data_IF_973494273756
#
_entry.id   IF_973494273756
#
_cell.length_a   1.000
_cell.length_b   1.000
_cell.length_c   1.000
_cell.angle_alpha   90.00
_cell.angle_beta   90.00
_cell.angle_gamma   90.00
#
_symmetry.space_group_name_H-M   'P 1'
#
loop_
_entity.id
_entity.type
_entity.pdbx_description
1 polymer ?
#
# COMPACT_ATOMS: atom_id res chain seq x y z
N UNK A 1 -24.09 -41.23 8.69
CA UNK A 1 -22.83 -40.65 9.70
C UNK A 1 -21.61 -41.63 10.18
N UNK A 2 -20.63 -41.42 9.58
CA UNK A 2 -19.06 -41.82 10.90
C UNK A 2 -18.56 -40.21 10.93
N UNK A 3 -18.14 -40.12 11.69
CA UNK A 3 -17.46 -39.14 11.87
C UNK A 3 -15.64 -39.47 11.30
N UNK A 4 -15.00 -38.48 10.79
CA UNK A 4 -13.74 -38.44 9.95
C UNK A 4 -13.17 -37.32 10.60
N UNK A 5 -12.81 -37.02 12.09
CA UNK A 5 -11.79 -36.16 13.21
C UNK A 5 -10.43 -36.78 12.10
N UNK A 6 -10.32 -36.07 11.10
CA UNK A 6 -8.45 -35.66 10.99
C UNK A 6 -8.21 -34.58 10.82
N UNK A 7 -8.07 -33.37 11.69
CA UNK A 7 -7.18 -32.26 11.53
C UNK A 7 -5.85 -32.77 11.15
N UNK A 8 -5.23 -32.50 9.76
CA UNK A 8 -4.36 -32.33 9.30
C UNK A 8 -3.94 -31.20 9.88
N UNK A 9 -3.15 -31.13 10.67
CA UNK A 9 -1.82 -30.21 10.97
C UNK A 9 -0.59 -29.63 9.78
N UNK A 10 -1.49 -29.09 9.05
CA UNK A 10 -0.31 -28.47 8.25
C UNK A 10 0.01 -27.00 9.23
N UNK A 11 1.68 -27.39 9.61
CA UNK A 11 2.14 -26.20 10.29
C UNK A 11 2.97 -25.38 9.27
N UNK A 12 2.27 -24.35 8.80
CA UNK A 12 2.86 -23.44 8.65
C UNK A 12 4.26 -23.43 9.22
N UNK A 13 5.26 -23.70 8.04
CA UNK A 13 6.21 -24.17 8.43
C UNK A 13 7.23 -22.54 8.33
N UNK A 14 7.65 -21.59 9.22
CA UNK A 14 8.93 -20.63 9.63
C UNK A 14 9.24 -20.49 8.61
N UNK A 15 9.38 -21.42 7.39
CA UNK A 15 10.85 -21.55 6.14
C UNK A 15 10.81 -20.93 5.45
N UNK A 16 9.32 -19.92 5.05
CA UNK A 16 9.82 -19.16 4.09
C UNK A 16 10.17 -17.92 3.79
N UNK A 17 9.35 -17.44 5.05
CA UNK A 17 10.44 -16.24 5.77
C UNK A 17 11.99 -16.08 6.48
N UNK A 18 12.44 -17.41 6.62
CA UNK A 18 13.77 -17.81 6.50
C UNK A 18 14.88 -18.02 5.05
N UNK A 19 14.30 -17.96 3.92
CA UNK A 19 14.50 -17.80 2.59
C UNK A 19 14.77 -16.15 1.81
N UNK A 20 13.85 -15.36 2.50
CA UNK A 20 12.95 -14.08 1.53
C UNK A 20 13.24 -13.35 2.22
N UNK A 21 14.25 -12.84 3.38
CA UNK A 21 14.12 -11.87 4.54
C UNK A 21 15.36 -11.06 3.99
N UNK A 22 16.02 -10.78 2.81
CA UNK A 22 16.58 -9.83 2.19
C UNK A 22 16.93 -9.68 0.84
N UNK A 23 17.09 -8.14 0.11
CA UNK A 23 16.97 -8.10 -1.08
C UNK A 23 18.37 -8.56 -2.45
N UNK A 24 19.19 -9.19 -0.99
CA UNK A 24 20.49 -10.39 -1.28
C UNK A 24 20.48 -11.51 -2.44
N UNK A 25 19.06 -12.18 -2.34
CA UNK A 25 18.87 -13.65 -2.22
C UNK A 25 18.56 -13.79 -3.83
N UNK A 26 18.73 -12.76 -4.94
CA UNK A 26 18.35 -13.06 -6.25
C UNK A 26 20.02 -14.41 -6.73
N UNK A 27 20.28 -14.45 -5.93
CA UNK A 27 21.49 -16.10 -6.74
C UNK A 27 20.63 -17.09 -6.78
N UNK A 28 19.67 -17.70 -6.13
CA UNK A 28 18.67 -18.56 -7.04
C UNK A 28 17.92 -18.17 -8.06
N UNK A 29 17.52 -17.28 -8.28
CA UNK A 29 16.61 -15.81 -9.23
C UNK A 29 17.60 -15.99 -10.97
N UNK A 30 18.76 -15.63 -10.39
CA UNK A 30 18.98 -16.15 -11.66
C UNK A 30 18.97 -17.22 -12.94
N UNK A 31 18.25 -18.19 -12.71
CA UNK A 31 18.14 -19.11 -13.64
C UNK A 31 16.52 -19.27 -14.39
N UNK A 32 15.65 -18.59 -12.87
CA UNK A 32 14.00 -18.10 -13.23
C UNK A 32 13.54 -16.67 -14.12
N UNK A 33 15.01 -15.90 -13.87
CA UNK A 33 14.83 -14.51 -14.36
C UNK A 33 15.59 -15.15 -15.86
N UNK A 34 16.56 -15.81 -16.06
CA UNK A 34 17.16 -16.07 -17.64
C UNK A 34 15.67 -16.95 -18.56
N UNK A 35 15.61 -17.27 -17.64
CA UNK A 35 14.37 -17.98 -18.53
C UNK A 35 12.55 -17.28 -18.59
N UNK A 36 12.84 -16.08 -17.64
CA UNK A 36 11.95 -15.32 -17.71
C UNK A 36 12.27 -14.46 -19.17
N UNK A 37 13.54 -13.95 -19.42
CA UNK A 37 13.81 -13.43 -20.82
C UNK A 37 13.08 -13.87 -21.75
N UNK A 38 12.84 -15.20 -22.39
CA UNK A 38 12.80 -15.98 -23.74
C UNK A 38 11.58 -15.98 -23.59
N UNK A 39 10.41 -15.35 -22.60
CA UNK A 39 8.65 -15.91 -22.64
C UNK A 39 8.34 -14.72 -22.06
N UNK A 40 8.66 -13.57 -22.29
CA UNK A 40 7.72 -12.31 -22.48
C UNK A 40 7.71 -11.79 -20.45
N UNK A 41 7.57 -11.03 -19.96
CA UNK A 41 7.30 -9.98 -18.79
C UNK A 41 6.51 -10.41 -17.83
N UNK A 42 5.84 -11.68 -18.36
CA UNK A 42 4.97 -12.26 -17.62
C UNK A 42 5.46 -13.17 -15.97
N UNK A 43 7.01 -13.73 -15.59
CA UNK A 43 7.34 -14.53 -14.95
C UNK A 43 7.71 -13.90 -13.94
N UNK A 44 8.04 -12.46 -13.42
CA UNK A 44 8.04 -12.66 -12.07
C UNK A 44 6.75 -11.98 -11.28
N UNK A 45 5.44 -12.18 -12.25
CA UNK A 45 4.13 -12.09 -11.92
C UNK A 45 3.90 -13.73 -11.64
N UNK A 46 3.88 -13.93 -12.48
CA UNK A 46 4.30 -15.56 -11.66
C UNK A 46 4.76 -16.30 -10.32
N UNK A 47 6.18 -15.90 -10.92
CA UNK A 47 6.71 -16.38 -9.26
C UNK A 47 6.59 -15.61 -8.25
N UNK A 48 5.64 -14.40 -8.16
CA UNK A 48 4.94 -14.18 -7.25
C UNK A 48 3.67 -14.31 -6.92
N UNK A 49 2.91 -15.04 -7.97
CA UNK A 49 1.47 -15.80 -7.93
C UNK A 49 1.79 -17.03 -6.68
N UNK A 50 3.28 -17.94 -7.20
CA UNK A 50 3.05 -18.94 -6.79
C UNK A 50 3.70 -18.94 -5.63
N UNK A 51 4.07 -18.12 -4.80
CA UNK A 51 4.57 -17.62 -3.49
C UNK A 51 3.73 -16.72 -2.66
N UNK A 52 2.28 -16.99 -3.41
CA UNK A 52 1.38 -15.87 -2.45
C UNK A 52 0.24 -16.72 -1.87
N UNK A 53 0.19 -17.24 -0.81
CA UNK A 53 -0.42 -17.72 0.24
C UNK A 53 -1.66 -17.12 0.01
N UNK A 54 -3.07 -18.02 -0.28
CA UNK A 54 -4.17 -17.61 0.04
C UNK A 54 -4.95 -17.54 0.64
N UNK A 55 -4.23 -17.84 2.58
CA UNK A 55 -5.08 -18.38 3.50
C UNK A 55 -4.19 -17.41 4.23
N UNK A 56 -4.10 -16.13 4.40
CA UNK A 56 -3.37 -15.11 5.01
C UNK A 56 -5.11 -14.68 6.34
N UNK A 57 -4.48 -14.31 7.40
CA UNK A 57 -5.34 -14.29 8.29
C UNK A 57 -4.42 -13.35 9.05
N UNK A 58 -5.38 -12.27 10.28
CA UNK A 58 -4.78 -11.81 10.94
C UNK A 58 -3.91 -12.22 12.14
N UNK A 59 -4.27 -13.56 12.45
CA UNK A 59 -3.02 -14.58 13.25
C UNK A 59 -1.33 -14.32 13.02
N UNK A 60 -1.13 -14.38 11.43
CA UNK A 60 0.05 -14.05 10.60
C UNK A 60 0.68 -12.75 10.95
N UNK A 61 -0.19 -12.12 10.87
CA UNK A 61 0.83 -10.22 11.80
C UNK A 61 1.13 -10.42 13.11
N UNK A 62 0.30 -11.37 14.20
CA UNK A 62 1.12 -11.71 15.29
C UNK A 62 2.18 -12.18 15.31
N UNK A 63 2.48 -13.53 13.81
CA UNK A 63 3.73 -14.64 13.81
C UNK A 63 4.58 -13.41 13.21
N UNK A 64 4.48 -11.94 12.16
CA UNK A 64 5.71 -11.16 11.60
C UNK A 64 5.80 -10.29 12.85
N UNK A 65 4.89 -9.93 13.44
CA UNK A 65 5.43 -9.15 14.56
C UNK A 65 6.22 -9.87 15.67
N UNK A 66 6.43 -11.22 15.42
CA UNK A 66 7.07 -12.09 16.74
C UNK A 66 8.65 -12.02 16.29
N UNK A 67 9.10 -12.46 14.83
CA UNK A 67 10.30 -12.38 14.57
C UNK A 67 11.23 -11.14 13.48
N UNK A 68 10.48 -9.86 13.99
CA UNK A 68 10.54 -8.40 13.60
C UNK A 68 10.54 -7.47 14.75
N UNK A 69 11.84 -6.69 14.46
CA UNK A 69 11.73 -5.74 15.11
C UNK A 69 11.18 -3.92 14.42
N UNK A 70 11.17 -4.29 12.99
CA UNK A 70 10.64 -3.26 12.17
C UNK A 70 9.14 -2.76 12.43
N UNK A 71 9.00 -1.59 12.16
CA UNK A 71 7.12 -1.20 12.72
C UNK A 71 6.87 -2.01 11.20
N UNK A 72 5.68 -2.82 11.58
CA UNK A 72 4.61 -3.43 10.32
C UNK A 72 4.04 -2.22 10.10
N UNK A 73 3.56 -2.11 8.73
CA UNK A 73 2.61 -1.34 8.36
C UNK A 73 1.62 -2.57 7.40
N UNK A 74 0.63 -2.31 7.24
CA UNK A 74 -0.78 -3.51 6.88
C UNK A 74 -0.97 -2.22 5.41
N UNK A 75 -0.69 -2.41 4.49
CA UNK A 75 -1.06 -2.02 2.90
C UNK A 75 -2.22 -2.91 2.48
N UNK A 76 -3.27 -2.19 1.71
CA UNK A 76 -4.13 -2.92 1.17
C UNK A 76 -5.59 -2.85 1.61
N UNK A 77 -5.43 -1.98 2.63
CA UNK A 77 -6.95 -1.26 3.73
C UNK A 77 -8.07 -0.28 2.79
N UNK A 78 -9.06 -0.77 2.70
CA UNK A 78 -10.05 -0.20 1.76
C UNK A 78 -11.21 0.52 3.01
N UNK A 79 -11.41 0.06 3.40
CA UNK A 79 -12.53 -0.14 4.50
C UNK A 79 -12.32 0.06 6.24
N UNK A 80 -13.39 0.91 7.28
CA UNK A 80 -12.75 1.10 8.39
C UNK A 80 -12.67 -0.21 9.52
N UNK A 81 -13.79 -1.43 8.90
CA UNK A 81 -13.67 -2.56 9.95
C UNK A 81 -12.07 -3.01 9.30
N UNK A 82 -11.70 -3.52 8.03
CA UNK A 82 -10.48 -3.80 8.24
C UNK A 82 -9.16 -2.92 8.84
N UNK A 83 -9.30 -1.65 8.57
CA UNK A 83 -8.71 -0.63 9.30
C UNK A 83 -8.70 -0.95 11.40
N UNK A 84 -10.15 -0.80 11.74
CA UNK A 84 -9.81 -1.44 13.65
C UNK A 84 -9.38 -2.90 13.41
N UNK A 85 -9.27 -3.92 12.59
CA UNK A 85 -9.12 -5.31 12.81
C UNK A 85 -7.33 -5.14 12.75
N UNK A 86 -7.04 -4.55 11.69
CA UNK A 86 -5.75 -3.67 11.45
C UNK A 86 -4.85 -3.55 13.05
N UNK A 87 -5.58 -2.30 13.75
CA UNK A 87 -5.01 -1.72 15.10
C UNK A 87 -5.50 -2.68 15.61
N UNK A 88 -6.28 -3.84 16.35
CA UNK A 88 -6.02 -4.67 16.72
C UNK A 88 -4.82 -6.05 16.76
N UNK A 89 -4.62 -5.68 15.19
CA UNK A 89 -3.21 -6.54 15.52
C UNK A 89 -2.42 -6.00 15.93
N UNK A 90 -1.99 -4.97 16.35
CA UNK A 90 -1.01 -4.12 16.86
C UNK A 90 -0.09 -3.71 15.83
N UNK A 91 -0.36 -3.21 14.81
CA UNK A 91 0.34 -2.69 13.57
C UNK A 91 1.17 -1.42 13.73
N UNK A 92 1.62 -0.47 13.49
CA UNK A 92 2.39 0.64 13.34
C UNK A 92 1.87 1.79 12.49
N UNK A 93 1.38 1.15 11.19
CA UNK A 93 0.60 1.85 10.08
C UNK A 93 -0.66 0.96 9.55
N UNK A 94 -0.93 2.14 8.89
CA UNK A 94 -1.61 1.38 6.84
C UNK A 94 -1.55 1.95 6.24
N UNK A 95 -1.59 1.79 5.09
CA UNK A 95 -2.08 2.34 3.75
C UNK A 95 -3.05 1.79 3.13
N UNK A 96 -3.32 3.14 2.65
CA UNK A 96 -4.84 2.94 2.44
C UNK A 96 -4.91 2.95 0.78
N UNK A 97 -5.36 1.39 0.20
CA UNK A 97 -4.45 0.90 -1.38
C UNK A 97 -5.56 0.22 -1.48
N UNK A 98 -6.10 0.56 -3.39
CA UNK A 98 -6.34 -0.43 -4.15
C UNK A 98 -5.76 -1.15 -5.14
N UNK A 99 -4.08 -1.01 -4.59
CA UNK A 99 -3.00 -2.08 -5.41
C UNK A 99 -2.76 -1.54 -6.97
N UNK A 100 -3.47 -0.01 -6.57
CA UNK A 100 -3.23 0.74 -8.32
C UNK A 100 -3.98 -0.09 -9.04
N UNK A 101 -5.03 -0.30 -9.05
CA UNK A 101 -6.54 -0.49 -9.80
C UNK A 101 -6.18 -2.09 -10.11
N UNK A 102 -5.31 -3.17 -9.48
CA UNK A 102 -4.87 -3.91 -10.58
C UNK A 102 -6.12 -5.46 -9.84
N UNK A 103 -6.43 -5.51 -8.67
CA UNK A 103 -6.63 -6.61 -7.84
C UNK A 103 -8.04 -6.97 -8.39
N UNK A 104 -9.33 -5.92 -7.60
CA UNK A 104 -10.20 -6.24 -7.53
C UNK A 104 -11.41 -5.09 -8.31
N UNK A 105 -11.85 -4.85 -9.29
CA UNK A 105 -12.20 -4.17 -9.68
C UNK A 105 -13.91 -3.35 -8.79
N UNK A 106 -14.48 -2.00 -9.64
CA UNK A 106 -15.38 -1.70 -8.77
C UNK A 106 -14.91 -1.40 -7.42
N UNK A 107 -13.52 -1.33 -6.80
CA UNK A 107 -13.90 -0.95 -5.51
C UNK A 107 -13.55 0.61 -5.26
N UNK A 108 -13.27 1.38 -3.92
CA UNK A 108 -13.64 2.90 -3.72
C UNK A 108 -12.25 2.83 -4.34
N UNK A 109 -12.38 4.49 -5.01
CA UNK A 109 -11.16 5.16 -5.39
C UNK A 109 -10.22 5.20 -3.36
N UNK A 110 -8.92 4.77 -3.38
CA UNK A 110 -8.16 4.93 -2.38
C UNK A 110 -8.50 6.46 -1.12
N UNK A 111 -8.63 7.20 -2.29
CA UNK A 111 -8.64 8.99 -1.58
C UNK A 111 -10.10 8.77 -1.15
N UNK A 112 -11.26 8.45 -1.60
CA UNK A 112 -12.70 8.05 -1.12
C UNK A 112 -12.40 7.64 -0.04
N UNK A 113 -11.90 5.90 0.22
CA UNK A 113 -12.10 5.61 1.09
C UNK A 113 -11.10 5.90 2.77
N UNK A 114 -10.10 6.98 2.47
CA UNK A 114 -8.93 7.33 2.96
C UNK A 114 -10.10 8.40 4.32
N UNK A 115 -10.69 9.43 4.54
CA UNK A 115 -11.83 10.17 5.49
C UNK A 115 -11.93 8.74 6.04
N UNK A 116 -13.15 7.70 5.62
CA UNK A 116 -13.57 6.47 6.64
C UNK A 116 -12.83 5.89 7.40
N UNK A 117 -11.48 5.73 6.60
CA UNK A 117 -10.30 5.01 7.02
C UNK A 117 -9.95 5.75 8.55
N UNK A 118 -9.06 6.83 8.37
CA UNK A 118 -8.52 8.14 8.98
C UNK A 118 -9.75 8.05 10.46
N UNK A 119 -11.03 8.27 10.24
CA UNK A 119 -12.35 8.20 10.97
C UNK A 119 -12.03 7.18 12.50
N UNK A 120 -12.18 6.12 11.50
CA UNK A 120 -12.38 4.79 12.30
C UNK A 120 -11.06 4.71 13.48
N UNK A 121 -9.38 5.03 13.22
CA UNK A 121 -8.55 4.43 13.55
C UNK A 121 -7.81 5.79 14.33
N UNK A 122 -8.89 7.03 14.12
CA UNK A 122 -7.81 8.48 14.76
C UNK A 122 -7.61 7.75 16.11
N UNK A 123 -8.15 7.54 17.98
CA UNK A 123 -7.86 7.04 18.58
C UNK A 123 -6.43 6.16 19.08
N UNK A 124 -6.11 5.34 18.04
CA UNK A 124 -5.21 4.01 18.16
C UNK A 124 -3.97 4.73 17.92
N UNK A 125 -3.40 6.28 17.50
CA UNK A 125 -2.15 6.41 17.62
C UNK A 125 -1.54 6.16 16.20
N UNK A 126 -1.36 4.95 15.14
CA UNK A 126 -1.02 4.48 14.56
C UNK A 126 -1.08 5.63 13.30
N UNK A 127 -0.14 5.05 12.16
CA UNK A 127 0.01 6.11 11.23
C UNK A 127 -0.27 5.97 9.97
N UNK A 128 -1.62 6.54 8.95
CA UNK A 128 -2.09 6.41 8.18
C UNK A 128 -1.46 6.94 6.97
N UNK A 129 -1.56 6.16 5.61
CA UNK A 129 -0.81 6.55 4.29
C UNK A 129 -1.82 6.18 3.05
N UNK A 130 -1.72 6.59 2.10
CA UNK A 130 -2.27 6.11 1.22
C UNK A 130 -1.57 6.26 -0.32
N UNK A 131 -1.87 5.24 -1.19
CA UNK A 131 -0.99 4.58 -2.37
C UNK A 131 -2.72 5.23 -3.58
N UNK A 132 -2.44 5.35 -4.91
CA UNK A 132 -2.72 4.82 -5.89
C UNK A 132 -3.08 6.27 -6.34
N UNK A 133 -3.53 6.50 -7.89
CA UNK A 133 -4.01 7.33 -8.18
C UNK A 133 -3.31 9.17 -8.43
N UNK A 134 -2.32 9.02 -7.19
CA UNK A 134 -1.73 10.43 -6.91
C UNK A 134 -0.58 10.60 -8.40
N UNK A 135 -0.68 12.01 -8.64
CA UNK A 135 0.09 12.42 -9.82
C UNK A 135 0.21 13.73 -10.00
N UNK A 136 -0.40 14.45 -9.07
CA UNK A 136 0.62 15.90 -9.44
C UNK A 136 0.34 16.24 -7.49
N UNK A 137 0.78 17.65 -7.02
CA UNK A 137 1.20 17.65 -6.29
C UNK A 137 -0.14 18.03 -4.85
N UNK A 138 -1.10 18.34 -6.11
CA UNK A 138 -2.59 19.04 -5.53
C UNK A 138 -3.12 17.85 -4.76
N UNK A 139 -2.77 16.38 -5.23
CA UNK A 139 -3.46 15.23 -4.94
C UNK A 139 -2.89 14.87 -4.16
N UNK A 140 -1.31 15.17 -3.75
CA UNK A 140 -0.70 15.05 -2.43
C UNK A 140 -1.56 16.01 -1.40
N UNK A 141 -1.32 17.12 -1.76
CA UNK A 141 -2.27 18.05 -1.04
C UNK A 141 -3.48 17.60 0.03
N UNK A 142 -4.33 17.53 -1.14
CA UNK A 142 -5.92 16.43 -0.75
C UNK A 142 -5.55 15.29 -0.22
N UNK A 143 -4.80 14.67 0.30
CA UNK A 143 -4.82 12.83 1.08
C UNK A 143 -4.24 13.53 2.13
N UNK A 144 -3.19 14.84 2.41
CA UNK A 144 -2.56 14.89 3.71
C UNK A 144 -3.63 15.62 4.34
N UNK A 145 -4.38 16.59 3.61
CA UNK A 145 -5.34 17.24 4.26
C UNK A 145 -6.61 16.51 5.00
N UNK A 146 -6.53 15.11 4.36
CA UNK A 146 -7.87 13.97 4.71
C UNK A 146 -7.53 13.28 6.22
N UNK A 147 -6.16 13.24 6.11
CA UNK A 147 -5.44 12.79 7.51
C UNK A 147 -4.29 11.09 6.79
N UNK A 148 -3.58 11.29 5.74
CA UNK A 148 -3.31 10.54 5.73
C UNK A 148 -1.47 11.37 5.62
N UNK A 149 -0.49 10.72 6.22
CA UNK A 149 0.86 11.27 6.82
C UNK A 149 1.57 11.32 5.83
N UNK A 150 1.87 10.68 4.75
CA UNK A 150 2.43 10.46 3.84
C UNK A 150 1.69 9.76 2.55
N UNK A 151 2.30 10.05 1.29
CA UNK A 151 1.72 9.43 -0.01
C UNK A 151 2.45 8.35 -0.66
N UNK A 152 2.09 7.66 -1.29
CA UNK A 152 3.06 6.84 -2.54
C UNK A 152 2.79 6.89 -3.98
N UNK A 153 3.70 6.92 -4.85
CA UNK A 153 3.59 6.58 -6.09
C UNK A 153 4.03 5.34 -6.61
N UNK A 154 3.82 4.97 -7.66
CA UNK A 154 4.32 3.44 -8.17
C UNK A 154 4.48 4.06 -9.51
N UNK A 155 3.46 3.95 -10.83
CA UNK A 155 3.85 3.81 -12.01
C UNK A 155 4.35 5.51 -12.48
N UNK A 156 3.95 6.69 -11.67
CA UNK A 156 4.88 8.02 -12.30
C UNK A 156 6.75 7.70 -11.88
N UNK A 157 7.01 6.67 -10.91
CA UNK A 157 8.19 7.13 -10.78
C UNK A 157 8.81 5.79 -11.85
N UNK A 158 7.84 5.04 -12.30
CA UNK A 158 8.24 3.56 -13.40
C UNK A 158 8.28 4.04 -14.21
N UNK A 159 7.59 5.37 -14.56
CA UNK A 159 7.68 5.81 -16.08
C UNK A 159 8.67 7.05 -16.22
N UNK A 160 9.14 7.66 -14.98
CA UNK A 160 10.05 8.76 -15.06
C UNK A 160 11.60 7.75 -15.58
N UNK A 161 11.65 6.50 -14.49
CA UNK A 161 12.43 5.42 -14.41
C UNK A 161 13.00 5.00 -16.15
N UNK A 162 11.81 4.52 -17.01
CA UNK A 162 11.75 4.12 -18.14
C UNK A 162 12.25 5.64 -18.82
N UNK A 163 11.67 7.07 -18.74
CA UNK A 163 11.89 8.08 -19.78
C UNK A 163 13.46 8.07 -19.41
N UNK A 164 13.88 8.23 -18.66
CA UNK A 164 15.67 9.41 -17.73
C UNK A 164 16.26 8.21 -17.02
N UNK A 165 16.05 7.04 -17.06
CA UNK A 165 16.78 6.52 -15.87
C UNK A 165 16.32 7.07 -14.65
N UNK A 166 17.48 7.03 -13.52
CA UNK A 166 17.76 7.63 -12.50
C UNK A 166 17.34 9.42 -12.58
N UNK A 167 17.73 10.01 -13.44
CA UNK A 167 17.47 11.42 -13.41
C UNK A 167 16.18 11.65 -13.85
N UNK A 168 15.09 10.69 -14.44
CA UNK A 168 13.76 10.69 -14.64
C UNK A 168 12.91 10.19 -13.14
N UNK A 169 13.85 9.77 -12.42
CA UNK A 169 12.69 9.60 -11.68
C UNK A 169 12.62 10.80 -10.49
N UNK A 170 14.12 11.11 -10.44
CA UNK A 170 13.89 12.77 -9.92
C UNK A 170 13.09 14.01 -10.30
N UNK A 171 13.46 13.85 -11.79
CA UNK A 171 12.53 15.01 -12.03
C UNK A 171 11.02 14.58 -11.87
N UNK A 172 10.64 13.44 -11.67
CA UNK A 172 9.06 12.85 -11.35
C UNK A 172 8.73 13.75 -10.39
N UNK A 173 9.85 13.52 -8.94
CA UNK A 173 9.81 13.73 -7.77
C UNK A 173 9.97 15.33 -7.63
N UNK A 174 10.78 15.97 -8.00
CA UNK A 174 10.83 17.80 -7.95
C UNK A 174 9.40 17.74 -8.99
N UNK A 175 9.16 17.51 -9.67
CA UNK A 175 8.22 18.12 -10.21
C UNK A 175 6.89 18.00 -9.24
N UNK A 176 6.36 16.89 -9.32
CA UNK A 176 5.32 16.99 -7.99
C UNK A 176 5.61 17.53 -6.22
N UNK A 177 7.00 17.87 -6.09
CA UNK A 177 6.86 18.27 -4.90
C UNK A 177 6.82 20.16 -4.71
N UNK A 178 7.40 20.42 -6.43
CA UNK A 178 7.17 21.83 -6.50
C UNK A 178 5.45 22.58 -6.60
N UNK A 179 5.02 21.39 -7.25
CA UNK A 179 3.63 21.24 -8.07
C UNK A 179 2.36 21.71 -6.55
N UNK A 180 3.51 20.78 -5.55
CA UNK A 180 3.01 20.94 -3.97
C UNK A 180 2.98 21.62 -2.86
N UNK A 181 4.29 22.50 -3.45
CA UNK A 181 4.84 23.57 -2.65
C UNK A 181 3.96 25.08 -3.14
N UNK A 182 3.48 24.81 -4.70
CA UNK A 182 2.51 26.00 -5.53
C UNK A 182 1.44 25.86 -4.43
N UNK A 183 0.41 24.56 -4.19
CA UNK A 183 -0.87 24.22 -3.96
C UNK A 183 -1.15 24.53 -2.33
N UNK A 184 0.20 24.52 -1.58
CA UNK A 184 0.11 25.17 -0.17
C UNK A 184 -0.01 27.02 -0.35
N UNK A 185 0.99 27.34 -1.02
CA UNK A 185 1.10 28.78 -1.24
C UNK A 185 -0.27 29.69 -1.60
N UNK A 186 -1.21 28.72 -2.95
CA UNK A 186 -2.29 29.24 -3.54
C UNK A 186 -3.51 28.75 -2.13
N UNK A 187 -2.97 28.18 -1.67
CA UNK A 187 -4.59 27.66 -0.39
C UNK A 187 -3.88 28.14 0.62
N UNK A 188 -2.72 29.24 0.94
CA UNK A 188 -2.51 29.54 2.22
C UNK A 188 -1.97 29.12 3.35
N UNK A 189 -1.28 27.74 3.63
CA UNK A 189 -1.10 26.87 4.02
C UNK A 189 0.66 26.90 4.13
N UNK A 190 1.06 27.54 5.32
CA UNK A 190 2.21 27.69 5.34
C UNK A 190 3.31 26.32 6.37
N UNK A 191 2.65 25.99 6.37
CA UNK A 191 3.19 24.64 7.04
C UNK A 191 2.43 22.99 7.09
N UNK A 192 3.24 21.92 6.71
CA UNK A 192 2.47 20.81 7.23
C UNK A 192 1.50 20.89 8.20
N UNK A 193 1.93 21.08 9.57
CA UNK A 193 0.98 20.86 10.55
C UNK A 193 -0.13 22.11 10.59
N UNK A 194 -0.42 22.61 9.26
CA UNK A 194 -1.24 23.31 9.13
C UNK A 194 -2.76 22.79 8.60
N UNK A 195 -2.28 21.42 7.84
CA UNK A 195 -2.60 21.00 6.73
C UNK A 195 -3.50 20.01 7.38
N UNK A 196 -5.13 20.62 7.16
CA UNK A 196 -6.25 19.63 8.15
C UNK A 196 -7.15 19.12 6.72
N UNK A 197 -8.81 18.94 7.51
CA UNK A 197 -9.58 19.02 6.43
C UNK A 197 -10.97 20.04 5.99
N UNK A 198 -9.93 21.29 6.80
CA UNK A 198 -10.77 22.53 6.60
C UNK A 198 -10.59 22.91 4.91
N UNK A 199 -9.46 22.58 4.03
CA UNK A 199 -8.72 23.30 3.35
C UNK A 199 -9.55 22.11 1.80
N UNK A 200 -10.29 21.10 2.31
CA UNK A 200 -11.08 20.07 1.03
C UNK A 200 -12.30 20.39 1.17
N UNK A 201 -12.92 20.35 0.33
CA UNK A 201 -14.44 19.80 0.23
C UNK A 201 -14.63 18.57 -0.32
N UNK A 202 -14.99 17.57 0.49
CA UNK A 202 -15.63 16.20 0.00
C UNK A 202 -17.16 16.31 0.01
N UNK A 203 -17.11 16.12 -1.62
CA UNK A 203 -18.45 16.10 -2.52
C UNK A 203 -18.69 14.88 -2.72
N UNK A 204 -19.14 13.95 -1.29
CA UNK A 204 -19.21 12.81 -1.21
C UNK A 204 -20.72 12.28 -2.51
N UNK A 205 -20.27 12.25 -4.07
CA UNK A 205 -21.43 11.57 -4.30
C UNK A 205 -20.82 10.62 -5.62
N UNK A 206 -19.99 9.74 -5.30
CA UNK A 206 -19.71 8.94 -6.99
C UNK A 206 -19.80 7.78 -6.34
N UNK A 207 -20.18 6.88 -5.33
CA UNK A 207 -20.13 5.79 -4.98
C UNK A 207 -20.73 5.00 -6.70
N UNK A 208 -20.61 4.19 -7.86
CA UNK A 208 -21.11 3.47 -8.85
C UNK A 208 -22.27 3.23 -8.41
N UNK A 209 -23.25 3.70 -8.72
CA UNK A 209 -24.83 2.94 -8.70
C UNK A 209 -24.66 2.08 -9.75
N UNK A 210 -24.11 1.00 -8.88
CA UNK A 210 -24.67 -0.78 -9.68
C UNK A 210 -26.29 -0.62 -9.58
#
# INVERSE_FOLDING_TARGET
>A
MPSVTKRNKFVFTKSFLRRTGCIANLQGAKDDIAKAKSNGDTQLFHYMSDQAAWDQSWDDIAWIRSITRLPVILKGIITDENAKEAVAAGVQGIIVSAHGGRQLDGVKAPIEALPEVVDAVRDSGIEIYMDGGVRSGRDIFKALALGAKAVFIGRPAAWGLAHNGTDGVIEVIDMMKEEFIDTMSLCGCQSLGELNRSFVECKTQLCCKL
#
